data_IF_150714115464
#
_entry.id   IF_150714115464
#
_cell.length_a   1.000
_cell.length_b   1.000
_cell.length_c   1.000
_cell.angle_alpha   90.00
_cell.angle_beta   90.00
_cell.angle_gamma   90.00
#
_symmetry.space_group_name_H-M   'P 1'
#
loop_
_entity.id
_entity.type
_entity.pdbx_description
1 polymer ?
#
# COMPACT_ATOMS: atom_id res chain seq x y z
N UNK A 1 -12.43 -36.10 -23.20
CA UNK A 1 -12.79 -36.92 -22.93
C UNK A 1 -13.44 -36.80 -21.51
N UNK A 2 -14.61 -37.60 -20.84
CA UNK A 2 -14.77 -37.74 -19.60
C UNK A 2 -14.15 -38.14 -18.50
N UNK A 3 -14.16 -37.57 -17.32
CA UNK A 3 -13.25 -38.39 -16.18
C UNK A 3 -14.38 -38.24 -14.87
N UNK A 4 -13.88 -39.04 -13.95
CA UNK A 4 -14.82 -38.88 -12.36
C UNK A 4 -13.94 -37.89 -11.66
N UNK A 5 -14.68 -36.59 -11.25
CA UNK A 5 -13.55 -35.76 -10.61
C UNK A 5 -12.77 -36.38 -9.47
N UNK A 6 -13.19 -37.45 -8.92
CA UNK A 6 -12.33 -38.32 -7.56
C UNK A 6 -11.28 -38.89 -8.55
N UNK A 7 -11.06 -38.52 -9.63
CA UNK A 7 -9.73 -39.02 -10.24
C UNK A 7 -8.67 -38.53 -10.33
N UNK A 8 -9.37 -36.88 -10.48
CA UNK A 8 -8.46 -35.76 -10.91
C UNK A 8 -7.65 -35.22 -9.15
N UNK A 9 -6.45 -35.37 -9.44
CA UNK A 9 -5.63 -34.98 -8.39
C UNK A 9 -4.67 -33.35 -8.35
N UNK A 10 -4.72 -32.68 -7.43
CA UNK A 10 -3.92 -31.50 -7.46
C UNK A 10 -2.80 -31.54 -6.88
N UNK A 11 -1.80 -31.99 -7.73
CA UNK A 11 -0.74 -32.20 -6.56
C UNK A 11 0.47 -30.46 -6.44
N UNK A 12 -0.49 -29.40 -6.38
CA UNK A 12 0.27 -28.11 -6.39
C UNK A 12 -0.76 -27.19 -5.60
N UNK A 13 0.47 -26.40 -5.25
CA UNK A 13 -0.63 -25.14 -4.44
C UNK A 13 -1.60 -25.04 -5.25
N UNK A 14 -2.55 -24.87 -3.85
CA UNK A 14 -4.13 -24.00 -4.79
C UNK A 14 -3.84 -22.43 -4.75
N UNK A 15 -4.33 -21.07 -5.38
CA UNK A 15 -4.44 -20.11 -5.63
C UNK A 15 -5.24 -19.77 -4.48
N UNK A 16 -4.60 -18.81 -3.82
CA UNK A 16 -5.00 -18.39 -2.72
C UNK A 16 -6.06 -17.68 -2.46
N UNK A 17 -7.02 -16.92 -3.60
CA UNK A 17 -8.29 -16.62 -4.11
C UNK A 17 -8.69 -17.19 -5.39
N UNK A 18 -9.62 -18.35 -5.12
CA UNK A 18 -10.30 -18.77 -6.10
C UNK A 18 -11.64 -18.22 -6.94
N UNK A 19 -12.43 -17.01 -6.46
CA UNK A 19 -13.26 -16.34 -6.70
C UNK A 19 -14.19 -16.89 -7.75
N UNK A 20 -14.68 -18.48 -7.00
CA UNK A 20 -15.52 -18.97 -8.17
C UNK A 20 -17.16 -18.86 -8.24
N UNK A 21 -17.39 -17.83 -7.27
CA UNK A 21 -18.96 -17.31 -7.33
C UNK A 21 -19.92 -17.04 -9.38
N UNK A 22 -19.23 -16.18 -10.08
CA UNK A 22 -19.74 -16.11 -10.50
C UNK A 22 -19.18 -17.37 -11.75
N UNK A 23 -18.66 -18.05 -11.77
CA UNK A 23 -18.30 -19.49 -12.70
C UNK A 23 -18.92 -20.28 -12.14
N UNK A 24 -19.58 -20.05 -11.00
CA UNK A 24 -19.87 -21.60 -10.72
C UNK A 24 -21.75 -21.11 -10.94
N UNK A 25 -21.99 -20.15 -11.29
CA UNK A 25 -23.38 -19.40 -12.14
C UNK A 25 -23.53 -20.03 -13.10
N UNK A 26 -22.50 -19.50 -13.91
CA UNK A 26 -22.11 -19.98 -15.52
C UNK A 26 -22.09 -21.18 -15.57
N UNK A 27 -21.31 -22.13 -15.15
CA UNK A 27 -21.67 -23.78 -15.27
C UNK A 27 -22.80 -24.43 -14.82
N UNK A 28 -23.70 -23.81 -14.01
CA UNK A 28 -25.17 -24.47 -13.75
C UNK A 28 -25.99 -23.78 -14.78
N UNK A 29 -25.70 -23.09 -15.61
CA UNK A 29 -26.87 -22.40 -16.60
C UNK A 29 -25.78 -23.01 -18.27
N UNK A 30 -24.82 -23.23 -18.51
CA UNK A 30 -24.17 -23.21 -19.33
C UNK A 30 -23.54 -24.71 -19.15
N UNK A 31 -23.14 -25.74 -18.19
CA UNK A 31 -21.90 -26.24 -18.33
C UNK A 31 -20.57 -25.35 -18.59
N UNK A 32 -19.75 -26.59 -18.63
CA UNK A 32 -18.45 -26.62 -18.75
C UNK A 32 -17.82 -25.87 -20.16
N UNK A 33 -17.45 -24.66 -20.58
CA UNK A 33 -17.39 -24.30 -21.76
C UNK A 33 -15.53 -24.50 -22.22
N UNK A 34 -14.87 -24.72 -21.19
CA UNK A 34 -13.77 -25.22 -21.72
C UNK A 34 -13.41 -26.44 -20.90
N UNK A 35 -12.73 -27.00 -21.13
CA UNK A 35 -12.24 -28.76 -20.59
C UNK A 35 -11.09 -28.87 -19.67
N UNK A 36 -10.89 -29.29 -18.40
CA UNK A 36 -10.17 -29.07 -17.51
C UNK A 36 -8.38 -29.59 -18.51
N UNK A 37 -7.22 -28.97 -18.60
CA UNK A 37 -6.27 -29.45 -18.93
C UNK A 37 -5.35 -30.72 -17.99
N UNK A 38 -5.32 -32.07 -18.15
CA UNK A 38 -4.48 -32.42 -17.50
C UNK A 38 -3.77 -33.53 -17.80
N UNK A 39 -2.43 -34.24 -17.09
CA UNK A 39 -1.84 -35.13 -17.31
C UNK A 39 -1.93 -36.57 -16.72
N UNK A 40 -1.66 -37.60 -17.30
CA UNK A 40 -2.20 -38.90 -16.85
C UNK A 40 -2.88 -39.90 -18.03
N UNK A 41 -3.12 -41.27 -17.43
CA UNK A 41 -3.38 -41.05 -16.19
C UNK A 41 -1.62 -42.12 -15.66
N UNK A 42 -1.83 -42.36 -14.52
CA UNK A 42 -0.69 -42.54 -13.45
C UNK A 42 -1.05 -44.13 -13.58
N UNK A 43 -0.34 -44.75 -12.77
CA UNK A 43 -0.42 -46.54 -12.58
C UNK A 43 -1.88 -46.79 -11.51
N UNK A 44 -2.31 -45.84 -11.23
CA UNK A 44 -3.87 -45.73 -9.90
C UNK A 44 -4.44 -44.93 -11.42
N UNK A 45 -4.59 -44.83 -12.39
CA UNK A 45 -5.59 -44.08 -13.11
C UNK A 45 -6.45 -43.12 -12.68
N UNK A 46 -5.19 -42.09 -12.33
CA UNK A 46 -5.46 -40.46 -11.70
C UNK A 46 -4.80 -40.09 -12.65
N UNK A 47 -5.26 -38.72 -12.50
CA UNK A 47 -5.20 -37.35 -13.86
C UNK A 47 -4.29 -36.47 -12.67
N UNK A 48 -3.40 -35.76 -13.43
CA UNK A 48 -3.36 -34.50 -12.86
C UNK A 48 -3.05 -33.11 -13.20
N UNK A 49 -4.06 -32.38 -12.55
CA UNK A 49 -4.60 -30.96 -13.20
C UNK A 49 -3.54 -30.29 -13.48
N UNK A 50 -3.03 -29.72 -15.26
CA UNK A 50 -2.54 -29.07 -15.44
C UNK A 50 -3.11 -27.10 -15.02
N UNK A 51 -4.18 -27.27 -16.30
CA UNK A 51 -5.23 -25.68 -15.83
C UNK A 51 -6.54 -26.43 -15.89
N UNK A 52 -7.26 -25.13 -15.12
CA UNK A 52 -8.48 -25.44 -14.68
C UNK A 52 -8.73 -25.37 -13.12
N UNK A 53 -7.84 -24.62 -12.33
CA UNK A 53 -7.90 -25.24 -11.15
C UNK A 53 -9.24 -24.30 -10.29
N UNK A 54 -9.71 -23.20 -10.72
CA UNK A 54 -10.86 -22.75 -10.65
C UNK A 54 -12.38 -23.57 -11.41
N UNK A 55 -12.00 -23.59 -12.47
CA UNK A 55 -13.46 -24.37 -12.89
C UNK A 55 -13.37 -25.98 -12.52
N UNK A 56 -12.35 -26.14 -11.89
CA UNK A 56 -12.13 -27.46 -11.02
C UNK A 56 -13.29 -27.36 -10.05
N UNK A 57 -12.61 -26.41 -9.00
CA UNK A 57 -13.18 -26.06 -7.42
C UNK A 57 -15.04 -25.56 -7.70
N UNK A 58 -15.05 -25.09 -9.02
CA UNK A 58 -16.62 -24.17 -9.14
C UNK A 58 -17.50 -25.44 -9.76
N UNK A 59 -16.77 -26.40 -9.89
CA UNK A 59 -17.58 -27.53 -10.67
C UNK A 59 -17.61 -28.55 -9.23
N UNK A 60 -17.02 -28.71 -8.42
CA UNK A 60 -17.33 -29.72 -7.12
C UNK A 60 -18.42 -28.37 -6.42
N UNK A 61 -18.53 -27.37 -6.07
CA UNK A 61 -18.95 -26.62 -5.32
C UNK A 61 -20.94 -26.61 -6.33
N UNK A 62 -20.73 -27.08 -7.79
CA UNK A 62 -21.93 -26.94 -8.19
C UNK A 62 -22.58 -27.99 -7.73
N UNK A 63 -22.00 -29.38 -8.08
CA UNK A 63 -22.40 -30.94 -7.74
C UNK A 63 -23.52 -31.00 -8.73
N UNK A 64 -23.48 -31.02 -9.83
CA UNK A 64 -23.73 -31.28 -11.06
C UNK A 64 -23.58 -32.72 -11.61
N UNK A 65 -22.50 -32.93 -12.10
CA UNK A 65 -22.24 -34.42 -12.16
C UNK A 65 -21.12 -34.86 -11.63
N UNK A 66 -20.79 -35.85 -11.16
CA UNK A 66 -19.19 -36.42 -10.89
C UNK A 66 -18.22 -36.68 -12.02
N UNK A 67 -18.72 -36.37 -13.32
CA UNK A 67 -17.85 -36.58 -14.58
C UNK A 67 -17.36 -34.97 -15.24
N UNK A 68 -16.33 -34.88 -15.60
CA UNK A 68 -16.06 -33.54 -15.98
C UNK A 68 -15.41 -33.85 -17.35
N UNK A 69 -15.71 -33.08 -18.33
CA UNK A 69 -14.79 -33.03 -19.66
C UNK A 69 -13.36 -32.40 -19.57
N UNK A 70 -12.48 -33.42 -19.92
CA UNK A 70 -11.04 -32.84 -19.80
C UNK A 70 -10.31 -32.95 -21.28
N UNK A 71 -9.93 -32.79 -21.04
CA UNK A 71 -8.49 -32.61 -22.05
C UNK A 71 -7.04 -32.94 -21.56
N UNK A 72 -6.55 -34.63 -22.18
CA UNK A 72 -5.51 -34.99 -21.39
C UNK A 72 -4.06 -34.55 -22.36
N UNK A 73 -3.19 -33.71 -21.98
CA UNK A 73 -1.99 -33.64 -22.63
C UNK A 73 -0.87 -34.39 -23.31
N UNK A 74 -0.59 -35.21 -22.22
CA UNK A 74 0.36 -36.13 -22.54
C UNK A 74 0.37 -37.14 -21.24
N UNK A 75 1.30 -38.07 -21.23
CA UNK A 75 1.87 -38.73 -20.24
C UNK A 75 1.95 -38.44 -19.34
N UNK A 76 2.23 -39.12 -18.07
CA UNK A 76 2.60 -38.18 -16.24
C UNK A 76 3.63 -38.08 -16.65
N UNK A 77 4.17 -36.73 -16.41
CA UNK A 77 5.79 -36.18 -16.21
C UNK A 77 5.72 -35.93 -14.92
N UNK A 78 7.04 -35.61 -13.94
CA UNK A 78 7.21 -34.99 -13.21
C UNK A 78 6.54 -33.41 -12.26
N UNK A 79 6.47 -33.24 -11.09
CA UNK A 79 5.42 -32.11 -11.16
C UNK A 79 6.22 -30.99 -10.80
N UNK A 80 7.77 -30.91 -11.14
CA UNK A 80 8.51 -29.73 -11.13
C UNK A 80 8.27 -29.49 -12.64
N UNK A 81 8.01 -30.14 -13.88
CA UNK A 81 7.83 -30.04 -15.46
C UNK A 81 6.22 -29.58 -15.58
N UNK A 82 5.30 -30.03 -14.54
CA UNK A 82 4.06 -29.58 -14.57
C UNK A 82 4.22 -28.22 -14.11
N UNK A 83 4.72 -27.90 -13.21
CA UNK A 83 4.92 -26.66 -12.15
C UNK A 83 5.40 -25.57 -13.60
N UNK A 84 6.64 -26.06 -14.36
CA UNK A 84 7.33 -24.94 -15.33
C UNK A 84 6.32 -24.86 -16.43
N UNK A 85 4.98 -26.16 -16.84
CA UNK A 85 4.03 -25.80 -17.79
C UNK A 85 3.02 -24.76 -17.43
N UNK A 86 2.84 -25.23 -16.05
CA UNK A 86 1.57 -23.99 -15.57
C UNK A 86 2.06 -22.70 -15.78
N UNK A 87 3.48 -22.53 -15.51
CA UNK A 87 3.93 -21.18 -15.07
C UNK A 87 4.04 -20.51 -16.57
N UNK A 88 4.20 -21.21 -17.71
CA UNK A 88 4.40 -20.80 -19.15
C UNK A 88 2.78 -20.27 -19.16
N UNK A 89 1.87 -21.34 -18.79
CA UNK A 89 0.66 -21.07 -19.51
C UNK A 89 -0.17 -19.52 -18.96
N UNK A 90 0.46 -19.66 -17.56
CA UNK A 90 0.04 -18.25 -16.92
C UNK A 90 0.71 -17.03 -17.51
N UNK A 91 2.02 -17.21 -18.19
CA UNK A 91 2.91 -16.42 -18.99
C UNK A 91 2.27 -15.91 -19.75
N UNK A 92 1.47 -16.89 -20.68
CA UNK A 92 1.10 -16.46 -22.27
C UNK A 92 -0.26 -15.95 -22.16
N UNK A 93 -1.50 -16.44 -21.56
CA UNK A 93 -3.09 -16.74 -21.67
C UNK A 93 -3.30 -15.62 -20.56
N UNK A 94 -3.37 -16.11 -19.19
CA UNK A 94 -3.75 -14.93 -18.10
C UNK A 94 -2.91 -15.11 -17.27
N UNK A 95 -2.33 -13.71 -16.63
CA UNK A 95 -1.71 -13.61 -15.31
C UNK A 95 -2.44 -14.34 -13.86
N UNK A 96 -2.03 -15.26 -13.57
CA UNK A 96 -2.48 -15.44 -12.13
C UNK A 96 -2.51 -14.30 -11.06
N UNK A 97 -2.67 -13.81 -10.32
CA UNK A 97 -2.57 -12.80 -8.94
C UNK A 97 -1.08 -13.09 -8.50
N UNK A 98 -0.32 -11.96 -8.50
CA UNK A 98 1.07 -11.72 -8.23
C UNK A 98 1.79 -12.75 -7.23
N UNK A 99 0.82 -12.90 -6.13
CA UNK A 99 1.51 -13.40 -4.75
C UNK A 99 1.30 -15.04 -5.40
N UNK A 100 0.35 -15.66 -5.81
CA UNK A 100 0.45 -16.53 -6.26
C UNK A 100 1.56 -17.21 -7.33
N UNK A 101 1.75 -16.19 -8.13
CA UNK A 101 2.73 -16.12 -8.94
C UNK A 101 3.61 -16.33 -8.77
N UNK A 102 4.55 -15.57 -7.52
CA UNK A 102 5.28 -15.39 -6.91
C UNK A 102 6.22 -16.58 -6.37
N UNK A 103 5.12 -17.42 -5.37
CA UNK A 103 5.23 -18.31 -4.95
C UNK A 103 5.07 -19.46 -5.92
N UNK A 104 4.89 -19.79 -6.78
CA UNK A 104 4.99 -20.51 -8.33
C UNK A 104 6.54 -20.41 -8.70
N UNK A 105 6.85 -19.60 -8.72
CA UNK A 105 8.47 -18.89 -8.85
C UNK A 105 9.29 -20.16 -7.89
N UNK A 106 9.35 -19.29 -6.62
CA UNK A 106 9.68 -19.40 -5.63
C UNK A 106 10.06 -21.25 -5.22
N UNK A 107 8.51 -22.07 -5.44
CA UNK A 107 8.48 -23.36 -5.60
C UNK A 107 9.36 -23.88 -6.69
N UNK A 108 9.68 -23.68 -7.94
CA UNK A 108 10.17 -24.18 -9.09
C UNK A 108 11.98 -24.03 -8.50
N UNK A 109 11.84 -22.50 -8.24
CA UNK A 109 13.44 -22.66 -8.07
C UNK A 109 14.09 -23.47 -6.73
N UNK A 110 13.05 -23.49 -5.90
CA UNK A 110 13.53 -24.65 -4.66
C UNK A 110 13.72 -25.92 -4.97
N UNK A 111 12.26 -26.29 -5.90
CA UNK A 111 12.82 -27.78 -5.92
C UNK A 111 14.12 -28.08 -7.27
N UNK A 112 14.31 -27.68 -8.26
CA UNK A 112 14.76 -27.27 -8.81
C UNK A 112 16.64 -27.19 -9.03
N UNK A 113 16.57 -26.40 -8.14
CA UNK A 113 18.13 -25.63 -7.76
C UNK A 113 18.48 -24.69 -8.65
N UNK A 114 17.64 -24.07 -9.61
CA UNK A 114 17.71 -23.55 -10.35
C UNK A 114 18.17 -21.80 -10.43
N UNK A 115 19.31 -20.95 -11.19
CA UNK A 115 18.83 -19.90 -10.98
C UNK A 115 17.96 -19.27 -11.62
N UNK A 116 17.56 -17.66 -11.44
CA UNK A 116 16.56 -16.96 -12.42
C UNK A 116 16.69 -16.69 -13.61
N UNK A 117 18.21 -16.65 -13.82
CA UNK A 117 18.39 -16.95 -15.16
C UNK A 117 18.26 -18.06 -16.33
N UNK A 118 18.52 -18.94 -15.58
CA UNK A 118 18.42 -20.44 -16.56
C UNK A 118 16.59 -20.50 -15.99
N UNK A 119 15.72 -20.44 -15.07
CA UNK A 119 14.47 -20.06 -15.62
C UNK A 119 13.75 -19.66 -16.78
N UNK A 120 14.15 -18.35 -16.64
CA UNK A 120 13.81 -17.46 -17.73
C UNK A 120 14.67 -18.14 -19.34
N UNK A 121 15.58 -18.54 -19.38
CA UNK A 121 16.25 -19.03 -20.16
C UNK A 121 15.17 -20.58 -20.89
N UNK A 122 15.27 -21.01 -19.77
CA UNK A 122 14.02 -22.15 -20.45
C UNK A 122 12.66 -21.41 -20.80
N UNK A 123 12.10 -20.82 -19.86
CA UNK A 123 10.93 -20.27 -20.10
C UNK A 123 10.92 -18.98 -21.42
N UNK A 124 11.81 -19.11 -21.98
CA UNK A 124 12.47 -18.26 -23.48
C UNK A 124 11.30 -16.97 -23.13
N UNK A 125 12.17 -16.35 -21.96
CA UNK A 125 11.04 -15.18 -21.39
C UNK A 125 12.61 -14.27 -21.22
N UNK A 126 12.29 -13.33 -21.04
CA UNK A 126 13.60 -11.76 -20.40
C UNK A 126 13.30 -12.12 -18.82
N UNK A 127 14.71 -12.02 -18.34
CA UNK A 127 15.26 -12.18 -17.02
C UNK A 127 14.14 -11.24 -16.00
N UNK A 128 14.01 -9.93 -16.80
CA UNK A 128 12.89 -9.05 -15.81
C UNK A 128 11.86 -9.03 -15.58
N UNK A 129 11.33 -10.33 -16.80
CA UNK A 129 9.82 -10.53 -16.25
C UNK A 129 9.95 -11.20 -14.89
N UNK A 130 10.54 -12.57 -14.55
CA UNK A 130 10.87 -13.63 -14.13
C UNK A 130 10.91 -12.12 -12.61
N UNK A 131 11.99 -11.69 -12.56
CA UNK A 131 12.51 -10.70 -11.48
C UNK A 131 11.33 -9.81 -10.66
N UNK A 132 10.24 -9.29 -11.42
CA UNK A 132 9.00 -8.14 -11.64
C UNK A 132 8.29 -9.35 -10.21
N UNK A 133 8.57 -10.50 -10.10
CA UNK A 133 7.35 -11.20 -9.29
C UNK A 133 8.18 -11.26 -7.91
N UNK A 134 9.75 -10.82 -7.69
CA UNK A 134 10.11 -11.28 -6.60
C UNK A 134 10.20 -10.05 -5.59
N UNK A 135 10.18 -8.78 -5.54
CA UNK A 135 9.59 -7.69 -4.68
C UNK A 135 8.78 -8.35 -3.31
N UNK A 136 9.16 -8.00 -2.22
CA UNK A 136 8.63 -8.94 -0.99
C UNK A 136 8.93 -10.15 -0.88
N UNK A 137 10.03 -11.11 -1.22
CA UNK A 137 9.72 -12.19 -0.87
C UNK A 137 10.90 -12.69 0.40
N UNK A 138 11.45 -11.22 1.02
CA UNK A 138 12.40 -11.31 2.12
C UNK A 138 10.73 -11.38 2.93
N UNK A 139 9.67 -11.10 2.88
CA UNK A 139 8.51 -11.59 3.50
C UNK A 139 8.34 -12.94 3.74
N UNK A 140 7.78 -13.26 5.24
CA UNK A 140 7.44 -15.04 4.65
C UNK A 140 6.32 -15.05 4.53
N UNK A 141 6.34 -16.26 3.57
CA UNK A 141 5.24 -16.62 2.56
C UNK A 141 4.26 -16.70 3.28
N UNK A 142 4.39 -17.23 4.61
CA UNK A 142 2.36 -17.58 5.56
C UNK A 142 2.08 -15.75 5.34
N UNK A 143 2.63 -14.91 5.68
CA UNK A 143 2.31 -13.29 5.97
C UNK A 143 1.80 -13.08 4.32
N UNK A 144 2.99 -13.30 3.52
CA UNK A 144 2.21 -12.27 1.91
C UNK A 144 0.68 -13.50 1.73
N UNK A 145 0.87 -14.79 2.54
CA UNK A 145 -1.17 -15.58 2.03
C UNK A 145 -1.72 -14.98 2.79
N UNK A 146 -1.51 -14.56 4.26
CA UNK A 146 -2.55 -13.94 4.56
C UNK A 146 -3.00 -12.54 4.28
N UNK A 147 -2.02 -11.70 3.96
CA UNK A 147 -2.67 -11.14 3.36
C UNK A 147 -3.18 -10.59 2.01
N UNK A 148 -2.92 -11.80 1.00
CA UNK A 148 -3.69 -12.29 0.19
C UNK A 148 -4.79 -13.06 0.00
N UNK A 149 -5.54 -13.71 1.39
CA UNK A 149 -6.48 -14.00 1.11
C UNK A 149 -7.34 -12.81 1.47
N UNK A 150 -7.20 -11.56 2.16
CA UNK A 150 -8.16 -10.27 2.64
C UNK A 150 -7.82 -9.34 1.53
N UNK A 151 -7.16 -9.70 0.40
CA UNK A 151 -6.68 -8.64 -1.42
C UNK A 151 -6.34 -7.47 -0.56
N UNK A 152 -5.23 -7.87 0.55
CA UNK A 152 -4.75 -6.67 0.66
C UNK A 152 -3.11 -6.19 -0.03
N UNK A 153 -3.06 -4.98 0.15
CA UNK A 153 -1.71 -4.44 -1.14
C UNK A 153 -0.78 -5.57 -0.39
N UNK A 154 -0.16 -5.79 -1.32
CA UNK A 154 1.70 -6.47 -1.07
C UNK A 154 3.04 -5.54 -1.23
N UNK A 155 2.48 -4.38 -2.01
CA UNK A 155 3.21 -3.19 -2.03
C UNK A 155 3.51 -2.79 -0.27
N UNK A 156 2.33 -2.57 0.24
CA UNK A 156 1.89 -2.16 1.41
C UNK A 156 2.83 -3.17 2.30
N UNK A 157 2.94 -4.25 2.34
CA UNK A 157 3.34 -5.36 2.89
C UNK A 157 4.46 -5.30 3.36
N UNK A 158 5.42 -5.69 2.16
CA UNK A 158 6.36 -5.23 1.73
C UNK A 158 7.30 -4.08 2.57
N UNK A 159 6.53 -2.68 2.52
CA UNK A 159 6.85 -1.54 2.66
C UNK A 159 7.00 -1.64 4.51
N UNK A 160 5.62 -2.22 5.02
CA UNK A 160 5.93 -2.05 6.81
C UNK A 160 6.81 -3.44 7.41
N UNK A 161 7.01 -4.35 6.49
CA UNK A 161 8.30 -5.35 6.90
C UNK A 161 9.72 -4.35 6.84
N UNK A 162 10.03 -3.41 6.22
CA UNK A 162 11.72 -2.70 5.98
C UNK A 162 11.43 -1.53 6.37
N UNK A 163 10.30 -1.27 7.24
CA UNK A 163 10.05 0.16 8.00
C UNK A 163 10.90 0.25 9.11
N UNK A 164 11.91 1.11 9.67
CA UNK A 164 12.30 1.06 10.41
C UNK A 164 11.56 1.98 11.69
N UNK A 165 10.92 1.10 12.36
CA UNK A 165 9.94 1.38 13.37
C UNK A 165 9.90 0.48 14.66
N UNK A 166 9.11 0.86 15.94
CA UNK A 166 8.70 -0.27 16.97
C UNK A 166 7.72 -1.27 15.85
N UNK A 167 8.21 -2.01 17.11
CA UNK A 167 7.71 -3.29 16.53
C UNK A 167 6.00 -3.48 16.91
N UNK A 168 5.45 -3.02 18.04
CA UNK A 168 3.85 -2.47 18.22
C UNK A 168 3.92 -1.81 17.23
N UNK A 169 3.61 -0.33 16.48
CA UNK A 169 3.39 0.75 15.58
C UNK A 169 3.65 -0.11 14.05
N UNK A 170 4.56 -1.37 14.07
CA UNK A 170 4.62 -2.13 12.95
C UNK A 170 3.23 -2.85 12.66
N UNK A 171 2.83 -3.76 14.07
CA UNK A 171 1.88 -4.37 13.94
C UNK A 171 0.84 -3.69 14.06
N UNK A 172 0.47 -2.46 14.54
CA UNK A 172 -0.45 -1.76 13.68
C UNK A 172 -0.82 -1.28 12.77
N UNK A 173 0.07 -1.19 11.74
CA UNK A 173 0.13 -1.06 10.42
C UNK A 173 -0.42 -2.18 10.11
N UNK A 174 0.21 -3.04 10.05
CA UNK A 174 -0.31 -4.71 9.65
C UNK A 174 -1.69 -4.89 9.87
N UNK A 175 -2.12 -5.20 11.08
CA UNK A 175 -3.79 -5.21 11.22
C UNK A 175 -4.27 -3.75 10.58
N UNK A 176 -4.07 -2.90 10.17
CA UNK A 176 -4.71 -1.73 9.43
C UNK A 176 -4.83 -2.32 8.08
N UNK A 177 -3.74 -3.11 7.53
CA UNK A 177 -3.71 -3.09 5.94
C UNK A 177 -4.58 -4.64 5.81
N UNK A 178 -4.44 -5.46 6.89
CA UNK A 178 -5.51 -6.89 6.79
C UNK A 178 -6.99 -6.03 7.10
N UNK A 179 -7.21 -5.22 7.19
CA UNK A 179 -8.76 -4.58 7.53
C UNK A 179 -8.50 -3.34 6.22
N UNK A 180 -7.94 -4.14 5.39
CA UNK A 180 -7.95 -3.22 4.03
C UNK A 180 -7.88 -1.94 4.16
N UNK A 181 -7.94 -0.90 5.29
CA UNK A 181 -7.51 0.57 5.20
C UNK A 181 -6.14 1.26 4.16
N UNK A 182 -4.87 0.28 4.40
CA UNK A 182 -4.18 0.67 3.67
C UNK A 182 -3.68 -0.13 2.58
N UNK A 183 -3.58 0.67 1.52
CA UNK A 183 -3.66 0.31 -0.03
C UNK A 183 -2.03 0.49 -0.90
N UNK A 184 -2.37 -0.14 -2.11
CA UNK A 184 -0.53 0.57 -3.02
C UNK A 184 -0.31 2.20 -2.97
N UNK A 185 -1.72 3.07 -2.80
CA UNK A 185 -1.07 4.40 -2.89
C UNK A 185 -0.45 5.01 -1.54
N UNK A 186 -1.06 4.31 -0.06
CA UNK A 186 -0.19 4.76 1.06
C UNK A 186 0.86 3.90 0.96
N UNK A 187 1.40 2.74 0.12
CA UNK A 187 2.44 2.31 0.04
C UNK A 187 3.55 3.12 -0.52
N UNK A 188 2.77 3.36 -1.61
CA UNK A 188 3.71 4.46 -2.71
C UNK A 188 4.41 5.73 -2.06
N UNK A 189 3.30 6.22 -1.45
CA UNK A 189 3.48 7.23 0.15
C UNK A 189 4.86 7.18 0.72
N UNK A 190 4.67 6.13 1.82
CA UNK A 190 5.75 5.81 2.63
C UNK A 190 6.65 5.10 1.85
N UNK A 191 6.89 4.52 0.39
CA UNK A 191 8.15 4.55 -0.20
C UNK A 191 8.74 6.20 -0.20
N UNK A 192 7.97 7.06 -0.95
CA UNK A 192 8.79 8.33 -1.44
C UNK A 192 8.91 9.01 0.12
N UNK A 193 8.21 8.92 1.11
CA UNK A 193 9.03 9.62 2.79
C UNK A 193 9.97 8.82 2.98
N UNK A 194 10.25 7.68 3.24
CA UNK A 194 11.37 7.03 3.55
C UNK A 194 12.70 7.26 2.96
N UNK A 195 12.33 7.28 1.38
CA UNK A 195 13.23 7.79 0.27
C UNK A 195 13.72 9.11 0.27
N UNK A 196 13.13 9.90 1.38
CA UNK A 196 14.00 11.26 1.54
C UNK A 196 15.03 11.15 2.12
N UNK A 197 16.23 11.85 1.59
CA UNK A 197 17.75 12.06 2.04
C UNK A 197 17.90 12.30 3.74
N UNK A 198 17.01 12.97 4.10
CA UNK A 198 16.96 13.26 5.76
C UNK A 198 16.20 12.67 6.74
N UNK A 199 15.52 10.85 6.04
CA UNK A 199 14.18 10.53 6.85
C UNK A 199 15.61 9.70 7.85
N UNK A 200 16.48 9.44 7.62
CA UNK A 200 17.30 8.66 8.59
C UNK A 200 17.59 9.58 10.03
N UNK A 201 17.53 10.93 9.86
CA UNK A 201 17.66 12.05 10.64
C UNK A 201 16.74 11.64 11.74
N UNK A 202 15.73 11.60 11.44
CA UNK A 202 14.48 11.68 12.27
C UNK A 202 14.47 9.92 13.53
N UNK A 203 14.28 11.04 14.93
CA UNK A 203 13.95 9.72 15.85
C UNK A 203 12.93 9.04 15.86
N UNK A 204 12.28 8.02 16.75
CA UNK A 204 11.37 6.90 16.52
C UNK A 204 9.80 7.97 16.42
N UNK A 205 9.85 8.60 17.45
CA UNK A 205 8.87 9.19 17.74
C UNK A 205 8.81 10.45 16.36
N UNK A 206 9.74 10.52 16.15
CA UNK A 206 9.54 11.84 14.98
C UNK A 206 8.91 11.06 13.51
N UNK A 207 9.31 9.86 13.42
CA UNK A 207 9.14 8.59 11.87
C UNK A 207 7.64 8.10 12.45
N UNK A 208 7.32 8.10 13.98
CA UNK A 208 5.68 7.47 14.28
C UNK A 208 5.05 8.74 13.04
N UNK A 209 5.59 10.12 13.57
CA UNK A 209 4.34 11.25 13.32
C UNK A 209 4.37 11.08 11.61
N UNK A 210 5.52 11.46 11.58
CA UNK A 210 5.73 11.61 9.94
C UNK A 210 5.24 10.78 8.87
N UNK A 211 5.62 8.93 9.62
CA UNK A 211 4.51 7.98 8.65
C UNK A 211 2.77 8.30 9.00
N UNK A 212 2.30 8.61 9.98
CA UNK A 212 0.80 9.16 10.49
C UNK A 212 0.64 9.93 9.38
N UNK A 213 1.05 11.16 9.14
CA UNK A 213 0.67 12.20 7.92
C UNK A 213 1.10 11.44 6.54
N UNK A 214 1.85 11.05 6.15
CA UNK A 214 2.16 10.38 5.00
C UNK A 214 0.99 9.56 4.83
N UNK A 215 0.13 9.00 5.83
CA UNK A 215 -0.54 7.88 5.58
C UNK A 215 -2.42 8.87 5.33
N UNK A 216 -2.17 9.28 6.22
CA UNK A 216 -3.79 10.54 5.83
C UNK A 216 -3.82 11.47 4.70
N UNK A 217 -2.50 11.49 4.03
CA UNK A 217 -2.37 12.05 2.86
C UNK A 217 -2.60 11.37 1.60
N UNK A 218 -2.26 10.20 1.75
CA UNK A 218 -2.55 8.85 1.06
C UNK A 218 -1.40 8.83 -0.22
N UNK A 219 -1.37 10.16 -0.83
CA UNK A 219 -0.71 10.68 -2.52
C UNK A 219 -0.07 12.06 -1.78
N UNK A 220 1.53 12.28 -2.38
CA UNK A 220 2.28 13.25 -2.35
C UNK A 220 3.27 13.00 -3.18
N UNK A 221 3.87 14.57 -3.77
CA UNK A 221 4.84 14.55 -4.49
C UNK A 221 6.57 14.14 -4.27
N UNK A 222 7.56 13.98 -4.78
CA UNK A 222 8.59 13.84 -3.37
C UNK A 222 8.98 15.20 -2.87
N UNK A 223 9.03 15.94 -3.05
CA UNK A 223 9.26 17.53 -2.38
C UNK A 223 8.32 17.32 -1.05
N UNK A 224 6.86 17.04 -1.74
CA UNK A 224 6.09 17.16 -0.26
C UNK A 224 5.99 15.94 0.45
N UNK A 225 7.04 14.99 0.46
CA UNK A 225 7.69 14.14 1.43
C UNK A 225 8.55 14.34 2.12
N UNK A 226 9.91 15.15 1.44
CA UNK A 226 10.67 15.63 1.87
C UNK A 226 10.30 16.67 3.10
N UNK A 227 8.90 17.18 2.75
CA UNK A 227 8.91 18.69 3.85
C UNK A 227 7.98 18.05 4.78
N UNK A 228 7.70 16.69 4.99
CA UNK A 228 6.80 16.21 5.85
C UNK A 228 7.98 15.39 7.07
N UNK A 229 9.15 15.29 6.25
CA UNK A 229 10.16 14.82 7.19
C UNK A 229 11.04 16.46 7.94
N UNK A 230 11.14 17.08 7.28
CA UNK A 230 11.56 18.36 7.39
C UNK A 230 10.74 18.88 8.54
N UNK A 231 9.65 18.88 8.22
CA UNK A 231 8.62 19.26 9.11
C UNK A 231 8.85 18.93 10.39
N UNK A 232 8.82 17.73 10.83
CA UNK A 232 9.35 16.95 11.86
C UNK A 232 10.87 17.06 12.75
N UNK A 233 11.52 17.60 11.45
CA UNK A 233 13.15 17.75 11.92
C UNK A 233 13.20 19.27 12.64
N UNK A 234 12.33 20.10 11.93
CA UNK A 234 12.57 21.26 12.79
C UNK A 234 11.46 21.73 13.70
N UNK A 235 10.30 20.71 13.99
CA UNK A 235 9.49 20.79 15.11
C UNK A 235 10.50 21.18 16.44
N UNK A 236 11.46 19.86 16.48
CA UNK A 236 12.47 19.74 17.66
C UNK A 236 13.65 20.33 18.20
N UNK A 237 14.24 20.52 16.80
CA UNK A 237 15.76 20.95 16.78
C UNK A 237 15.91 21.73 15.68
N UNK A 238 15.53 23.34 15.77
CA UNK A 238 15.96 23.90 14.25
C UNK A 238 17.12 24.15 14.11
N UNK A 239 17.94 24.33 14.89
CA UNK A 239 19.40 24.60 15.73
C UNK A 239 20.55 23.42 14.28
N UNK A 240 19.78 22.39 14.78
CA UNK A 240 20.58 21.59 14.40
C UNK A 240 20.36 21.13 12.80
N UNK A 241 19.90 21.93 11.78
CA UNK A 241 19.37 21.67 10.67
C UNK A 241 18.87 22.73 10.14
N UNK A 242 20.43 23.96 10.14
CA UNK A 242 20.26 25.05 9.66
C UNK A 242 20.51 25.45 8.12
N UNK A 243 21.04 24.40 7.65
CA UNK A 243 21.53 23.49 6.41
C UNK A 243 20.08 23.47 5.35
N UNK A 244 19.07 22.94 6.23
CA UNK A 244 17.87 23.16 5.64
C UNK A 244 16.51 24.19 6.31
N UNK A 245 16.58 24.88 7.02
CA UNK A 245 16.11 26.16 7.25
C UNK A 245 14.90 26.89 6.41
N UNK A 246 15.71 27.50 5.21
CA UNK A 246 15.53 28.22 4.46
C UNK A 246 14.62 28.02 3.42
N UNK A 247 14.68 26.43 2.86
CA UNK A 247 13.92 25.37 2.34
C UNK A 247 12.28 25.25 3.13
N UNK A 248 12.94 24.97 3.69
CA UNK A 248 11.46 24.28 4.84
C UNK A 248 10.40 25.92 5.08
N UNK A 249 11.60 27.28 5.96
CA UNK A 249 10.85 28.63 5.42
C UNK A 249 9.89 28.89 4.41
N UNK A 250 10.95 28.75 3.10
CA UNK A 250 10.33 29.26 2.39
C UNK A 250 8.97 28.34 1.44
N UNK A 251 8.91 27.02 2.02
CA UNK A 251 8.19 26.56 1.59
C UNK A 251 6.36 26.88 2.91
N UNK A 252 6.87 27.23 4.07
CA UNK A 252 5.84 27.21 5.19
C UNK A 252 5.14 28.60 4.99
N UNK A 253 5.89 29.84 4.54
CA UNK A 253 5.39 31.00 3.64
C UNK A 253 4.45 31.06 2.25
N UNK A 254 5.58 30.00 1.50
CA UNK A 254 4.81 29.76 0.32
C UNK A 254 3.17 28.82 0.60
N UNK A 255 3.11 27.93 1.53
CA UNK A 255 1.82 27.48 1.63
C UNK A 255 0.83 28.35 2.42
N UNK A 256 1.17 28.97 3.17
CA UNK A 256 0.52 30.16 4.02
C UNK A 256 -0.29 31.23 3.17
N UNK A 257 0.61 31.79 1.82
CA UNK A 257 0.39 32.22 0.72
C UNK A 257 -0.46 31.74 -0.07
N UNK A 258 -0.54 30.67 -0.11
CA UNK A 258 -1.66 29.89 -0.86
C UNK A 258 -2.79 29.48 -0.44
N UNK A 259 -2.74 29.57 0.79
CA UNK A 259 -3.88 29.25 1.37
C UNK A 259 -4.81 30.84 2.05
N UNK A 260 -3.88 32.04 1.56
CA UNK A 260 -4.78 33.00 1.74
C UNK A 260 -5.40 33.22 0.55
N UNK A 261 -4.54 33.22 -0.82
CA UNK A 261 -5.27 33.02 -2.08
C UNK A 261 -6.46 32.09 -2.56
N UNK A 262 -6.69 31.26 -1.88
CA UNK A 262 -7.98 30.86 -1.93
C UNK A 262 -9.34 31.36 -1.39
N UNK A 263 -8.82 32.43 -0.26
CA UNK A 263 -9.87 32.61 0.68
C UNK A 263 -10.60 33.87 0.18
N UNK A 264 -11.95 33.39 -0.10
CA UNK A 264 -13.04 34.82 -1.19
C UNK A 264 -13.26 35.34 -0.11
N UNK A 265 -13.25 36.95 -0.52
CA UNK A 265 -13.37 38.04 0.48
C UNK A 265 -15.03 37.57 1.35
N UNK A 266 -16.20 36.73 0.32
CA UNK A 266 -17.52 36.81 0.79
C UNK A 266 -17.25 35.75 1.51
N UNK A 267 -16.56 35.05 2.00
CA UNK A 267 -16.46 33.66 2.89
C UNK A 267 -17.73 33.69 4.53
N UNK A 268 -16.85 35.44 4.97
CA UNK A 268 -17.63 35.60 5.78
C UNK A 268 -19.17 35.53 5.98
N UNK A 269 -19.74 35.37 4.80
CA UNK A 269 -20.96 35.44 5.03
C UNK A 269 -21.49 34.04 5.07
N UNK A 270 -20.83 32.88 4.28
CA UNK A 270 -21.25 31.90 4.44
C UNK A 270 -20.89 30.47 5.18
N UNK A 271 -19.62 31.00 6.27
CA UNK A 271 -19.54 30.31 7.50
C UNK A 271 -19.97 30.70 8.46
N UNK A 272 -20.34 29.17 8.86
CA UNK A 272 -21.56 28.94 9.94
C UNK A 272 -20.38 29.88 11.37
N UNK A 273 -21.54 30.17 12.67
CA UNK A 273 -20.68 30.65 13.79
C UNK A 273 -19.45 29.19 14.43
N UNK A 274 -19.72 27.67 14.48
CA UNK A 274 -19.24 26.88 14.71
C UNK A 274 -18.01 26.81 14.07
N UNK A 275 -18.16 27.44 13.13
CA UNK A 275 -17.07 27.20 11.53
C UNK A 275 -16.06 28.38 11.30
N UNK A 276 -16.69 29.45 12.18
CA UNK A 276 -16.10 30.90 12.68
C UNK A 276 -15.27 30.83 13.97
N UNK A 277 -15.73 30.33 14.73
CA UNK A 277 -14.81 29.90 15.96
C UNK A 277 -13.83 28.65 15.62
N UNK A 278 -13.43 27.30 15.10
CA UNK A 278 -13.10 26.63 15.05
C UNK A 278 -11.50 27.86 14.00
N UNK A 279 -12.05 28.32 12.95
CA UNK A 279 -10.73 29.13 12.32
C UNK A 279 -10.38 29.75 12.67
N UNK A 280 -10.90 30.67 13.76
CA UNK A 280 -10.31 31.60 14.64
C UNK A 280 -9.63 30.69 15.97
N UNK A 281 -9.69 29.78 16.49
CA UNK A 281 -9.11 28.75 17.15
C UNK A 281 -7.70 28.75 16.47
N UNK A 282 -7.86 28.08 15.17
CA UNK A 282 -6.54 27.77 14.41
C UNK A 282 -5.54 29.01 14.09
N UNK A 283 -6.09 30.02 13.75
CA UNK A 283 -5.63 31.54 13.41
C UNK A 283 -4.68 31.57 14.76
N UNK A 284 -5.54 31.54 16.03
CA UNK A 284 -4.50 32.20 16.96
C UNK A 284 -3.72 31.24 17.44
N UNK A 285 -3.79 30.17 17.25
CA UNK A 285 -2.94 29.24 17.38
C UNK A 285 -1.80 29.28 16.53
N UNK A 286 -1.68 29.36 15.04
CA UNK A 286 -0.62 29.69 14.40
C UNK A 286 -0.06 31.32 15.00
N UNK A 287 -0.61 32.05 15.05
CA UNK A 287 -0.30 33.83 15.69
C UNK A 287 0.67 33.64 16.46
N UNK A 288 0.00 32.74 18.10
CA UNK A 288 1.23 32.45 18.96
C UNK A 288 2.20 32.13 18.93
N UNK A 289 1.96 30.84 17.90
CA UNK A 289 4.03 30.31 17.34
C UNK A 289 4.22 31.23 16.85
N UNK A 290 4.02 31.98 16.16
CA UNK A 290 4.97 32.95 15.47
C UNK A 290 4.77 34.57 16.09
N UNK A 291 4.46 34.53 17.01
CA UNK A 291 4.39 35.97 17.90
C UNK A 291 6.14 36.17 18.13
N UNK A 292 7.15 35.80 18.28
CA UNK A 292 8.72 36.27 18.18
C UNK A 292 8.96 36.97 17.12
N UNK A 293 7.77 37.23 15.68
CA UNK A 293 8.31 37.91 14.37
C UNK A 293 7.78 39.28 15.01
N UNK A 294 7.09 39.47 15.99
CA UNK A 294 6.45 40.96 16.30
C UNK A 294 7.33 41.34 17.94
N UNK A 295 8.35 40.39 18.18
CA UNK A 295 8.97 40.81 19.72
C UNK A 295 9.85 41.78 19.38
N UNK A 296 10.19 42.62 18.57
CA UNK A 296 11.04 43.36 18.14
C UNK A 296 10.04 44.94 18.46
N UNK A 297 10.05 44.97 19.59
CA UNK A 297 10.28 46.50 20.22
C UNK A 297 9.83 46.57 21.55
N UNK A 298 9.08 45.64 22.29
CA UNK A 298 8.93 46.26 23.45
C UNK A 298 9.33 44.93 24.51
N UNK A 299 10.76 45.11 25.59
CA UNK A 299 10.50 44.45 27.01
C UNK A 299 9.28 44.46 27.86
N UNK A 300 8.72 43.36 28.02
CA UNK A 300 8.10 43.23 29.49
C UNK A 300 6.93 42.18 29.33
N UNK A 301 6.61 41.26 30.67
CA UNK A 301 5.33 40.82 31.32
C UNK A 301 4.61 39.71 30.45
N UNK A 302 5.29 38.63 30.45
CA UNK A 302 3.68 37.39 30.37
C UNK A 302 3.33 37.16 31.86
N UNK A 303 2.21 37.52 31.66
CA UNK A 303 0.97 36.89 32.73
C UNK A 303 0.33 36.12 31.96
N UNK A 304 -0.10 34.92 32.30
CA UNK A 304 -1.12 33.77 31.90
C UNK A 304 -2.25 34.14 32.58
N UNK A 305 -3.34 34.37 30.88
CA UNK A 305 -4.46 33.95 31.24
C UNK A 305 -5.27 33.46 30.12
N UNK A 306 -6.00 32.21 30.43
CA UNK A 306 -7.23 31.78 29.69
C UNK A 306 -8.34 32.80 29.71
N UNK A 307 -8.82 33.51 28.47
CA UNK A 307 -10.07 34.45 28.12
C UNK A 307 -10.73 34.64 27.15
N UNK A 308 -11.87 34.83 26.60
CA UNK A 308 -12.34 35.04 25.24
C UNK A 308 -11.87 36.08 24.86
N UNK A 309 -11.31 36.41 23.64
CA UNK A 309 -10.45 37.01 22.65
C UNK A 309 -11.05 37.50 21.83
N UNK A 310 -11.22 38.77 21.97
CA UNK A 310 -11.43 39.87 20.90
C UNK A 310 -10.37 40.28 19.59
N UNK A 311 -10.69 40.20 19.03
CA UNK A 311 -9.21 40.29 17.54
C UNK A 311 -9.62 41.67 17.02
N UNK A 312 -8.69 42.59 17.20
CA UNK A 312 -8.47 43.72 16.99
C UNK A 312 -7.59 43.87 15.72
N UNK A 313 -7.70 44.72 14.62
CA UNK A 313 -7.00 44.83 13.56
C UNK A 313 -6.30 45.98 13.41
N UNK A 314 -4.63 46.30 14.03
CA UNK A 314 -4.16 47.36 13.58
C UNK A 314 -3.17 47.37 12.30
N UNK A 315 -3.15 48.42 12.05
CA UNK A 315 -2.13 48.71 10.55
C UNK A 315 -0.93 48.58 10.93
N UNK A 316 0.34 48.06 10.52
CA UNK A 316 1.60 48.48 10.54
C UNK A 316 2.86 48.79 9.66
N UNK A 317 3.62 49.39 9.58
CA UNK A 317 4.52 49.40 8.57
C UNK A 317 5.02 48.17 7.46
N UNK A 318 4.62 46.87 8.06
CA UNK A 318 4.83 46.06 7.43
C UNK A 318 3.56 45.11 7.00
N UNK A 319 2.41 45.94 7.42
CA UNK A 319 1.70 45.42 6.86
C UNK A 319 0.34 45.36 7.96
N UNK A 320 -0.41 44.55 8.91
CA UNK A 320 -1.60 44.54 9.64
C UNK A 320 -1.21 42.98 10.47
N UNK A 321 -1.05 43.85 12.00
CA UNK A 321 -1.20 42.79 13.30
C UNK A 321 -2.55 43.02 13.84
N UNK A 322 -3.34 41.32 13.81
CA UNK A 322 -4.02 41.62 15.34
C UNK A 322 -3.87 41.24 16.63
N UNK A 323 -4.35 42.20 17.27
CA UNK A 323 -4.00 42.36 18.51
C UNK A 323 -5.13 41.99 19.27
N UNK A 324 -4.95 40.84 20.19
CA UNK A 324 -6.02 40.11 20.72
C UNK A 324 -6.13 40.75 22.36
N UNK A 325 -7.15 41.19 22.72
CA UNK A 325 -7.78 41.82 23.80
C UNK A 325 -8.50 40.96 24.66
N UNK A 326 -8.15 40.45 25.90
CA UNK A 326 -8.90 39.85 26.94
C UNK A 326 -9.89 40.56 26.99
N UNK A 327 -11.29 40.35 26.98
CA UNK A 327 -12.22 41.23 27.67
C UNK A 327 -12.21 41.18 29.14
#
# INVERSE_FOLDING_TARGET
>A
MLLPVKNILIDIRRRINLDTFSLEQDIRNHGLKVPLDVEGPDENNNYYLINGDRRLEAWKNVRINELIEVKVLRGLTSRLERNKERLQMHLDIKPMPGVDFQILIEDILRESGMSDGDLAKELRRDKRRIRKYKPGSEVPENVREEVAKVRGSQDMLEVIYVLNIDVDFKQRLYKSLLSRKLTGDHAKALKRLVGSSVYGRLNEHQRVRAIEEALQQATFTKVEAELVVLSELMRTKPSDHQDKFNTWMSNILNNMGKLADYLHPDLELLVSPLQKKQLARAVGEINKAVFWIWKDNKKSDQSSFETELEILRESTDTGYRYIFRNR
#
